data_IF_470034895086
#
_entry.id   IF_470034895086
#
_cell.length_a   1.000
_cell.length_b   1.000
_cell.length_c   1.000
_cell.angle_alpha   90.00
_cell.angle_beta   90.00
_cell.angle_gamma   90.00
#
_symmetry.space_group_name_H-M   'P 1'
#
loop_
_entity.id
_entity.type
_entity.pdbx_description
1 polymer ?
#
# COMPACT_ATOMS: atom_id res chain seq x y z
N UNK A 1 -13.27 -18.95 64.25
CA UNK A 1 -13.77 -18.48 63.05
C UNK A 1 -12.62 -18.35 61.94
N UNK A 2 -11.80 -18.91 61.77
CA UNK A 2 -10.59 -18.14 60.68
C UNK A 2 -10.44 -18.22 59.38
N UNK A 3 -10.29 -17.08 58.62
CA UNK A 3 -10.91 -16.84 57.37
C UNK A 3 -9.52 -17.00 56.93
N UNK A 4 -9.06 -17.95 56.05
CA UNK A 4 -8.00 -18.05 55.27
C UNK A 4 -7.56 -17.37 54.11
N UNK A 5 -6.89 -15.99 54.34
CA UNK A 5 -6.25 -14.92 53.37
C UNK A 5 -6.17 -16.00 52.02
N UNK A 6 -5.96 -16.07 51.09
CA UNK A 6 -5.56 -16.41 49.86
C UNK A 6 -4.55 -15.83 49.25
N UNK A 7 -3.58 -16.46 49.59
CA UNK A 7 -2.00 -15.72 48.73
C UNK A 7 -2.32 -14.96 47.61
N UNK A 8 -2.22 -14.10 47.30
CA UNK A 8 -1.86 -13.34 45.64
C UNK A 8 -0.66 -14.26 45.20
N UNK A 9 -0.36 -15.12 44.29
CA UNK A 9 0.82 -15.14 43.62
C UNK A 9 1.58 -14.43 42.91
N UNK A 10 2.97 -14.54 42.94
CA UNK A 10 3.58 -13.26 42.34
C UNK A 10 3.78 -13.37 41.10
N UNK A 11 3.42 -12.40 40.46
CA UNK A 11 3.31 -11.77 38.70
C UNK A 11 4.42 -11.73 38.59
N UNK A 12 4.92 -12.90 37.95
CA UNK A 12 6.11 -13.37 36.91
C UNK A 12 6.47 -12.67 36.09
N UNK A 13 7.43 -11.68 36.10
CA UNK A 13 8.03 -10.35 35.32
C UNK A 13 8.33 -10.33 33.68
N UNK A 14 8.12 -11.67 33.30
CA UNK A 14 8.38 -12.56 31.87
C UNK A 14 7.14 -13.33 31.17
N UNK A 15 6.19 -12.65 31.33
CA UNK A 15 5.16 -13.39 30.88
C UNK A 15 4.62 -12.73 29.84
N UNK A 16 5.52 -13.35 28.52
CA UNK A 16 5.07 -13.56 27.00
C UNK A 16 3.71 -13.88 26.75
N UNK A 17 2.50 -12.91 26.82
CA UNK A 17 1.25 -13.26 27.22
C UNK A 17 0.74 -14.18 25.92
N UNK A 18 0.79 -15.57 26.25
CA UNK A 18 0.24 -16.28 24.97
C UNK A 18 -1.31 -15.94 24.51
N UNK A 19 -1.24 -15.76 23.35
CA UNK A 19 -2.93 -15.55 22.61
C UNK A 19 -4.11 -16.55 22.53
N UNK A 20 -5.27 -16.09 23.08
CA UNK A 20 -6.13 -17.10 22.69
C UNK A 20 -6.02 -18.55 21.71
N UNK A 21 -4.75 -18.82 20.60
CA UNK A 21 -4.48 -19.07 19.95
C UNK A 21 -3.61 -19.87 20.20
N UNK A 22 -2.89 -20.11 21.32
CA UNK A 22 -1.66 -20.38 21.59
C UNK A 22 -0.44 -19.79 20.94
N UNK A 23 -0.39 -19.05 19.86
CA UNK A 23 0.34 -18.38 19.03
C UNK A 23 0.88 -17.23 20.42
N UNK A 24 2.62 -16.90 20.20
CA UNK A 24 3.09 -15.25 20.82
C UNK A 24 2.99 -14.29 20.38
N UNK A 25 2.57 -13.63 20.79
CA UNK A 25 2.31 -12.44 20.06
C UNK A 25 3.26 -11.62 19.07
N UNK A 26 4.56 -11.73 19.29
CA UNK A 26 6.19 -11.13 18.86
C UNK A 26 5.65 -12.02 17.58
N UNK A 27 6.03 -13.27 17.66
CA UNK A 27 5.24 -14.40 16.25
C UNK A 27 4.32 -13.93 15.22
N UNK A 28 2.67 -13.81 15.56
CA UNK A 28 2.12 -13.27 14.90
C UNK A 28 2.88 -11.79 14.46
N UNK A 29 2.92 -11.16 15.61
CA UNK A 29 3.71 -9.51 14.89
C UNK A 29 5.17 -9.47 13.77
N UNK A 30 5.93 -10.47 13.98
CA UNK A 30 6.75 -10.83 12.78
C UNK A 30 6.44 -11.83 11.85
N UNK A 31 5.32 -12.47 11.72
CA UNK A 31 4.67 -13.17 10.47
C UNK A 31 4.04 -12.32 9.81
N UNK A 32 3.60 -11.06 10.58
CA UNK A 32 2.67 -9.92 9.69
C UNK A 32 3.32 -9.01 8.99
N UNK A 33 4.86 -8.71 9.97
CA UNK A 33 5.65 -7.67 9.13
C UNK A 33 6.35 -7.93 8.10
N UNK A 34 6.94 -9.76 7.87
CA UNK A 34 7.43 -9.89 6.85
C UNK A 34 6.46 -10.16 5.74
N UNK A 35 5.28 -10.77 5.77
CA UNK A 35 4.23 -11.26 4.79
C UNK A 35 3.77 -9.39 4.22
N UNK A 36 3.39 -8.79 5.18
CA UNK A 36 3.44 -7.06 4.65
C UNK A 36 4.45 -6.46 4.12
N UNK A 37 6.25 -6.77 4.21
CA UNK A 37 7.07 -6.53 3.91
C UNK A 37 7.20 -6.98 2.54
N UNK A 38 6.97 -8.54 2.20
CA UNK A 38 7.16 -8.77 1.14
C UNK A 38 6.55 -8.62 -0.38
N UNK A 39 5.13 -8.53 -0.07
CA UNK A 39 3.45 -7.50 -0.92
C UNK A 39 3.91 -6.25 -0.82
N UNK A 40 4.41 -5.72 0.60
CA UNK A 40 4.73 -4.28 -0.42
C UNK A 40 6.09 -3.65 -1.24
N UNK A 41 7.10 -5.04 -1.15
CA UNK A 41 8.12 -4.90 -2.39
C UNK A 41 7.62 -5.20 -3.65
N UNK A 42 7.03 -5.85 -3.52
CA UNK A 42 6.18 -6.26 -4.84
C UNK A 42 5.61 -5.27 -5.38
N UNK A 43 4.52 -4.82 -4.32
CA UNK A 43 4.07 -3.60 -5.07
C UNK A 43 4.36 -2.61 -6.02
N UNK A 44 5.14 -2.12 -4.90
CA UNK A 44 6.23 -0.86 -5.43
C UNK A 44 7.42 -1.46 -6.14
N UNK A 45 8.22 -2.17 -6.10
CA UNK A 45 8.88 -2.32 -6.88
C UNK A 45 9.35 -2.17 -8.55
N UNK A 46 7.87 -2.69 -8.93
CA UNK A 46 7.97 -1.99 -10.39
C UNK A 46 8.60 -0.44 -11.15
N UNK A 47 7.89 0.45 -10.24
CA UNK A 47 7.61 1.68 -10.39
C UNK A 47 9.65 2.01 -10.70
N UNK A 48 10.52 1.85 -9.79
CA UNK A 48 11.92 2.07 -10.44
C UNK A 48 12.44 1.23 -11.25
N UNK A 49 11.27 0.04 -11.43
CA UNK A 49 12.50 -1.01 -12.96
C UNK A 49 11.82 -0.87 -13.91
N UNK A 50 10.50 0.26 -14.00
CA UNK A 50 10.07 0.30 -15.10
C UNK A 50 11.02 0.80 -16.00
N UNK A 51 11.70 1.25 -16.32
CA UNK A 51 12.87 1.76 -17.63
C UNK A 51 13.36 0.57 -17.84
N UNK A 52 14.29 -0.04 -17.23
CA UNK A 52 14.54 -1.23 -17.03
C UNK A 52 13.74 -2.58 -18.20
N UNK A 53 12.76 -2.68 -17.42
CA UNK A 53 11.36 -3.90 -18.11
C UNK A 53 11.09 -3.23 -19.64
N UNK A 54 10.46 -2.09 -19.73
CA UNK A 54 10.49 -1.39 -21.07
C UNK A 54 11.44 -1.83 -22.02
N UNK A 55 12.85 -1.71 -21.93
CA UNK A 55 13.91 -2.13 -22.62
C UNK A 55 13.68 -3.51 -23.05
N UNK A 56 14.02 -4.37 -21.80
CA UNK A 56 13.66 -5.69 -21.98
C UNK A 56 12.98 -5.98 -22.71
N UNK A 57 11.62 -5.90 -22.43
CA UNK A 57 10.17 -6.19 -22.98
C UNK A 57 10.07 -5.88 -24.38
N UNK A 58 10.59 -5.12 -24.85
CA UNK A 58 10.76 -4.29 -25.78
C UNK A 58 9.25 -3.22 -25.98
N UNK A 59 8.76 -2.67 -24.93
CA UNK A 59 7.50 -1.81 -24.62
C UNK A 59 7.97 -0.35 -25.10
N UNK A 60 6.72 0.11 -25.81
CA UNK A 60 6.96 2.18 -25.51
C UNK A 60 6.59 2.22 -24.22
N UNK A 61 6.91 3.43 -24.21
CA UNK A 61 6.49 4.04 -22.75
C UNK A 61 5.06 4.39 -22.54
N UNK A 62 4.11 4.80 -23.61
CA UNK A 62 2.55 4.12 -23.21
C UNK A 62 2.14 3.16 -22.65
N UNK A 63 2.76 2.19 -22.89
CA UNK A 63 2.22 0.72 -22.37
C UNK A 63 2.91 0.44 -21.21
N UNK A 64 4.60 0.66 -21.22
CA UNK A 64 4.83 0.76 -20.10
C UNK A 64 3.53 0.92 -18.39
N UNK A 65 3.03 1.21 -18.64
CA UNK A 65 2.64 1.45 -17.64
C UNK A 65 0.92 0.29 -16.69
N UNK A 66 0.80 -0.29 -18.08
CA UNK A 66 0.07 -1.67 -17.68
C UNK A 66 1.08 -2.55 -16.55
N UNK A 67 2.54 -2.59 -16.27
CA UNK A 67 2.97 -3.56 -16.09
C UNK A 67 2.93 -3.08 -14.39
N UNK A 68 2.81 -1.76 -14.15
CA UNK A 68 2.00 -1.40 -12.73
C UNK A 68 0.46 -1.60 -12.69
N UNK A 69 -0.32 -1.13 -13.58
CA UNK A 69 -1.58 -1.10 -13.53
C UNK A 69 -2.70 -2.64 -13.45
N UNK A 70 -1.66 -3.46 -13.96
CA UNK A 70 -2.28 -4.68 -14.24
C UNK A 70 -2.10 -5.26 -12.48
N UNK A 71 -1.22 -5.20 -11.78
CA UNK A 71 -1.38 -6.10 -10.69
C UNK A 71 -2.10 -5.02 -10.05
N UNK A 72 -2.38 -3.52 -10.05
CA UNK A 72 -2.99 -3.08 -8.67
C UNK A 72 -4.65 -3.40 -9.36
N UNK A 73 -5.50 -3.28 -10.75
CA UNK A 73 -6.42 -3.86 -11.10
C UNK A 73 -6.83 -5.38 -10.62
N UNK A 74 -5.83 -6.27 -10.23
CA UNK A 74 -6.15 -7.23 -9.83
C UNK A 74 -6.08 -7.40 -8.32
N UNK A 75 -5.25 -6.58 -7.80
CA UNK A 75 -5.43 -6.18 -6.17
C UNK A 75 -7.16 -5.49 -6.04
N UNK A 76 -7.99 -4.63 -6.91
CA UNK A 76 -8.53 -3.97 -6.86
C UNK A 76 -9.64 -4.68 -6.95
N UNK A 77 -9.64 -5.84 -7.65
CA UNK A 77 -11.01 -6.43 -8.21
C UNK A 77 -10.73 -7.20 -7.08
N UNK A 78 -10.05 -8.31 -6.47
CA UNK A 78 -9.97 -9.24 -5.59
C UNK A 78 -10.21 -8.76 -4.31
N UNK A 79 -9.83 -8.03 -4.16
CA UNK A 79 -9.92 -6.83 -2.67
C UNK A 79 -11.35 -6.86 -1.65
N UNK A 80 -12.47 -6.67 -3.28
CA UNK A 80 -14.16 -6.42 -2.51
C UNK A 80 -14.09 -8.00 -2.41
N UNK A 81 -13.94 -9.60 -2.90
CA UNK A 81 -13.94 -10.57 -2.72
C UNK A 81 -13.31 -10.97 -1.49
N UNK A 82 -12.18 -10.65 -1.05
CA UNK A 82 -11.16 -11.31 0.09
C UNK A 82 -12.03 -11.39 1.25
N UNK A 83 -12.53 -10.31 1.73
CA UNK A 83 -13.43 -10.18 3.03
C UNK A 83 -14.49 -11.29 3.18
N UNK A 84 -15.48 -11.28 2.16
CA UNK A 84 -16.37 -12.39 1.77
C UNK A 84 -15.53 -13.58 2.22
N UNK A 85 -15.07 -13.89 1.48
CA UNK A 85 -13.91 -15.29 1.10
C UNK A 85 -13.71 -15.80 2.44
N UNK A 86 -13.12 -14.74 3.40
CA UNK A 86 -12.45 -15.48 4.85
C UNK A 86 -13.54 -15.76 5.60
N UNK A 87 -14.46 -14.60 5.82
CA UNK A 87 -15.77 -14.51 6.53
C UNK A 87 -15.89 -16.12 6.62
N UNK A 88 -16.13 -17.06 5.30
CA UNK A 88 -16.82 -18.14 5.16
C UNK A 88 -16.17 -19.72 5.42
N UNK A 89 -14.57 -19.14 5.36
CA UNK A 89 -13.32 -19.94 5.52
C UNK A 89 -12.50 -19.61 6.42
N UNK A 90 -11.63 -21.16 7.23
CA UNK A 90 -10.54 -20.79 7.94
C UNK A 90 -9.30 -19.47 7.03
N UNK A 91 -9.08 -18.69 8.25
CA UNK A 91 -8.20 -18.09 7.46
C UNK A 91 -6.85 -18.27 6.88
N UNK A 92 -6.22 -19.39 7.45
CA UNK A 92 -5.34 -19.58 7.78
C UNK A 92 -5.09 -20.62 6.28
N UNK A 93 -6.09 -21.11 5.79
CA UNK A 93 -6.27 -21.83 4.46
C UNK A 93 -6.22 -20.73 3.33
N UNK A 94 -6.82 -19.91 3.52
CA UNK A 94 -6.81 -18.59 2.82
C UNK A 94 -5.51 -18.08 2.59
N UNK A 95 -4.93 -17.76 3.69
CA UNK A 95 -3.57 -17.26 3.58
C UNK A 95 -2.70 -17.96 2.88
N UNK A 96 -2.68 -19.20 3.21
CA UNK A 96 -1.05 -20.47 2.98
C UNK A 96 -1.87 -20.33 1.18
N UNK A 97 -2.99 -20.16 0.63
CA UNK A 97 -3.29 -20.73 -0.65
C UNK A 97 -3.16 -19.39 -1.52
N UNK A 98 -3.41 -17.94 -0.68
CA UNK A 98 -3.31 -17.00 -1.44
C UNK A 98 -1.64 -16.83 -1.40
N UNK A 99 -0.99 -17.00 -0.33
CA UNK A 99 0.60 -17.15 -0.58
C UNK A 99 1.40 -18.15 -1.39
N UNK A 100 0.79 -18.62 -1.65
CA UNK A 100 1.19 -20.14 -2.41
C UNK A 100 1.22 -19.78 -3.95
N UNK A 101 -0.01 -19.23 -3.84
CA UNK A 101 -0.42 -18.68 -5.42
C UNK A 101 0.13 -16.98 -5.95
N UNK A 102 0.60 -16.31 -4.73
CA UNK A 102 1.94 -14.70 -5.07
C UNK A 102 3.06 -15.93 -5.28
N UNK A 103 3.56 -16.84 -4.57
CA UNK A 103 4.83 -17.37 -4.66
C UNK A 103 4.95 -17.64 -6.22
N UNK A 104 3.76 -18.51 -6.49
CA UNK A 104 3.70 -18.86 -8.05
C UNK A 104 3.60 -17.20 -9.41
N UNK A 105 2.66 -16.54 -9.26
CA UNK A 105 3.14 -15.46 -10.00
C UNK A 105 3.80 -14.74 -10.03
N UNK A 106 4.16 -14.35 -8.60
CA UNK A 106 5.60 -13.74 -9.05
C UNK A 106 6.80 -14.22 -9.73
N UNK A 107 6.95 -15.56 -8.85
CA UNK A 107 7.69 -16.35 -9.75
C UNK A 107 7.90 -16.36 -11.62
N UNK A 108 6.46 -16.66 -11.83
CA UNK A 108 6.16 -16.21 -13.40
C UNK A 108 6.39 -14.74 -14.20
N UNK A 109 6.21 -13.79 -12.61
CA UNK A 109 7.23 -12.19 -13.48
C UNK A 109 8.70 -12.22 -13.59
N UNK A 110 8.98 -13.12 -12.89
CA UNK A 110 10.08 -13.11 -13.05
C UNK A 110 10.79 -13.93 -14.28
N UNK A 111 10.01 -15.04 -14.73
CA UNK A 111 10.19 -16.02 -15.88
C UNK A 111 9.72 -15.24 -17.53
N UNK A 112 8.89 -14.07 -17.10
CA UNK A 112 8.52 -13.66 -18.24
C UNK A 112 8.99 -13.55 -19.10
N UNK A 113 8.06 -14.37 -20.44
CA UNK A 113 8.94 -13.85 -22.06
C UNK A 113 8.29 -12.86 -22.58
N UNK A 114 7.59 -12.21 -22.39
CA UNK A 114 7.05 -10.96 -23.16
C UNK A 114 6.07 -10.05 -22.61
N UNK A 115 5.97 -9.02 -22.74
CA UNK A 115 5.14 -7.88 -22.16
C UNK A 115 3.76 -8.77 -21.41
N UNK A 116 2.98 -9.32 -22.57
CA UNK A 116 1.86 -10.15 -22.09
C UNK A 116 1.65 -10.68 -21.15
N UNK A 117 3.26 -11.69 -20.85
CA UNK A 117 2.85 -12.76 -20.38
C UNK A 117 3.17 -12.13 -18.46
N UNK A 118 4.17 -10.90 -18.83
CA UNK A 118 4.76 -10.34 -17.68
C UNK A 118 3.08 -9.84 -17.00
N UNK A 119 2.54 -8.99 -18.15
CA UNK A 119 1.09 -8.31 -17.29
C UNK A 119 0.41 -9.13 -16.89
N UNK A 120 -0.09 -10.37 -17.45
CA UNK A 120 -1.01 -11.02 -16.45
C UNK A 120 -0.13 -12.02 -15.76
N UNK A 121 0.78 -12.16 -15.49
CA UNK A 121 1.70 -12.70 -14.34
C UNK A 121 1.53 -11.75 -13.45
N UNK A 122 1.53 -10.36 -13.55
CA UNK A 122 1.40 -9.18 -12.59
C UNK A 122 -0.48 -9.12 -11.91
N UNK A 123 -1.07 -9.14 -12.98
CA UNK A 123 -2.45 -9.40 -12.30
C UNK A 123 -2.55 -10.38 -11.78
N UNK A 124 -2.73 -11.40 -11.88
CA UNK A 124 -2.54 -12.77 -10.78
C UNK A 124 -2.16 -12.90 -9.68
N UNK A 125 -0.24 -11.91 -9.42
CA UNK A 125 0.27 -11.55 -8.64
C UNK A 125 -0.70 -10.83 -7.44
N UNK A 126 -1.27 -9.91 -8.53
CA UNK A 126 -2.00 -8.44 -7.73
C UNK A 126 -3.10 -9.35 -7.08
N UNK A 127 -3.58 -10.30 -7.57
CA UNK A 127 -5.09 -10.95 -7.09
C UNK A 127 -4.48 -11.91 -5.58
N UNK A 128 -3.40 -12.58 -5.63
CA UNK A 128 -2.75 -13.48 -4.88
C UNK A 128 -2.59 -12.06 -3.55
N UNK A 129 -2.05 -11.00 -3.84
CA UNK A 129 -1.84 -10.37 -2.80
C UNK A 129 -2.84 -9.52 -1.99
N UNK A 130 -3.79 -9.20 -3.01
CA UNK A 130 -5.32 -8.75 -2.28
C UNK A 130 -5.67 -10.31 -0.74
N UNK A 131 -5.63 -11.53 -1.72
CA UNK A 131 -6.33 -12.34 -0.24
C UNK A 131 -5.03 -12.30 0.77
N UNK A 132 -3.87 -12.05 0.45
CA UNK A 132 -3.05 -12.46 1.59
C UNK A 132 -3.24 -11.01 2.44
N UNK A 133 -3.20 -9.88 2.39
CA UNK A 133 -2.71 -8.96 2.93
C UNK A 133 -4.23 -8.43 3.77
N UNK A 134 -5.15 -8.89 3.15
CA UNK A 134 -6.44 -8.43 3.57
C UNK A 134 -6.63 -9.57 4.76
N UNK A 135 -6.41 -11.08 4.71
CA UNK A 135 -6.14 -11.73 5.77
C UNK A 135 -5.33 -11.61 7.27
N UNK A 136 -4.13 -11.40 7.01
CA UNK A 136 -3.11 -10.98 7.81
C UNK A 136 -3.91 -9.42 8.81
N UNK A 137 -4.28 -8.60 7.89
CA UNK A 137 -5.15 -7.49 8.66
C UNK A 137 -6.48 -8.23 9.87
N UNK A 138 -6.92 -8.99 8.56
CA UNK A 138 -8.40 -9.28 9.57
C UNK A 138 -8.09 -10.37 10.72
N UNK A 139 -6.92 -11.18 10.68
CA UNK A 139 -6.48 -12.37 11.57
C UNK A 139 -5.61 -11.55 12.83
N UNK A 140 -5.26 -10.36 12.56
CA UNK A 140 -4.88 -9.41 13.75
C UNK A 140 -5.36 -9.88 15.06
N UNK A 141 -7.08 -9.27 15.24
CA UNK A 141 -7.96 -8.90 16.63
C UNK A 141 -8.02 -9.99 16.87
N UNK A 142 -8.04 -11.45 16.27
CA UNK A 142 -8.55 -12.31 16.61
C UNK A 142 -8.20 -13.23 17.33
N UNK A 143 -6.34 -13.01 16.88
CA UNK A 143 -5.19 -13.82 16.98
C UNK A 143 -4.67 -13.91 18.55
N UNK A 144 -4.49 -12.30 18.64
CA UNK A 144 -3.79 -11.49 19.86
C UNK A 144 -4.70 -10.92 20.86
N UNK A 145 -4.20 -11.24 21.80
CA UNK A 145 -4.94 -10.14 23.31
C UNK A 145 -5.47 -8.75 23.00
N UNK A 146 -6.46 -8.25 23.01
CA UNK A 146 -6.60 -7.10 22.68
C UNK A 146 -5.75 -5.88 23.02
N UNK A 147 -4.88 -5.87 24.09
CA UNK A 147 -4.11 -5.06 24.51
C UNK A 147 -2.69 -4.97 23.43
N UNK A 148 -2.74 -6.26 22.72
CA UNK A 148 -1.60 -6.30 22.01
C UNK A 148 -1.97 -5.90 20.53
N UNK A 149 -3.49 -5.73 19.79
CA UNK A 149 -3.68 -5.55 18.66
C UNK A 149 -2.81 -4.57 17.97
N UNK A 150 -3.30 -3.40 18.63
CA UNK A 150 -1.93 -2.16 18.09
C UNK A 150 -0.68 -2.17 17.97
N UNK A 151 -0.05 -3.16 18.79
CA UNK A 151 1.51 -3.49 18.96
C UNK A 151 1.52 -4.45 17.43
N UNK A 152 0.89 -5.45 16.88
CA UNK A 152 0.78 -5.96 16.08
C UNK A 152 0.35 -5.94 14.58
N UNK A 153 -0.61 -4.75 14.70
CA UNK A 153 -1.02 -4.05 13.14
C UNK A 153 0.18 -3.21 12.92
N UNK A 154 0.88 -2.47 14.29
CA UNK A 154 2.34 -1.69 14.23
C UNK A 154 3.19 -2.42 13.64
N UNK A 155 3.62 -3.29 13.23
CA UNK A 155 4.29 -4.41 13.02
C UNK A 155 4.04 -4.42 11.36
N UNK A 156 2.73 -4.92 11.03
CA UNK A 156 2.27 -5.34 9.65
C UNK A 156 2.43 -3.37 8.82
N UNK A 157 2.42 -2.83 9.81
CA UNK A 157 2.34 -1.58 8.86
C UNK A 157 3.83 -0.76 8.85
N UNK A 158 4.61 -1.61 9.34
CA UNK A 158 6.44 -1.13 9.50
C UNK A 158 6.51 -1.91 8.64
N UNK A 159 6.15 -2.92 7.97
CA UNK A 159 6.50 -4.01 7.30
C UNK A 159 6.54 -3.10 5.73
N UNK A 160 5.20 -2.85 5.42
CA UNK A 160 5.12 -1.78 4.59
C UNK A 160 5.71 -0.56 4.25
N UNK A 161 6.44 0.26 5.32
CA UNK A 161 7.24 1.17 5.34
C UNK A 161 8.69 0.62 4.80
N UNK A 162 8.75 -0.24 5.87
CA UNK A 162 10.34 -1.33 5.28
C UNK A 162 10.71 -1.69 4.18
N UNK A 163 9.57 -1.97 3.44
CA UNK A 163 9.22 -2.24 2.32
C UNK A 163 9.75 -1.13 1.04
N UNK A 164 9.54 0.14 1.24
CA UNK A 164 9.74 1.50 0.30
C UNK A 164 11.06 1.86 0.59
N UNK A 165 11.14 1.80 2.00
CA UNK A 165 12.36 2.52 2.56
C UNK A 165 13.90 1.48 2.16
N UNK A 166 13.68 0.03 2.02
CA UNK A 166 14.63 -0.97 1.78
C UNK A 166 14.57 -1.82 1.09
N UNK A 167 13.27 -2.17 0.59
CA UNK A 167 12.68 -3.65 -0.42
C UNK A 167 13.20 -3.28 -1.76
N UNK A 168 12.11 -1.60 -1.85
CA UNK A 168 13.09 -1.38 -3.40
C UNK A 168 13.31 -0.92 -3.70
N UNK A 169 14.89 -0.39 -3.07
CA UNK A 169 16.34 -0.11 -3.16
C UNK A 169 17.11 -1.26 -3.54
N UNK A 170 16.58 -2.70 -2.58
CA UNK A 170 17.43 -3.52 -2.52
C UNK A 170 16.99 -4.04 -4.04
N UNK A 171 15.85 -4.09 -4.29
CA UNK A 171 15.20 -4.50 -5.68
C UNK A 171 16.00 -4.14 -6.93
N UNK A 172 15.77 -2.37 -6.79
CA UNK A 172 16.85 -1.82 -7.80
C UNK A 172 18.19 -1.80 -7.69
N UNK A 173 18.74 -2.36 -7.44
CA UNK A 173 20.11 -2.89 -7.08
C UNK A 173 20.33 -4.00 -7.08
N UNK A 174 19.43 -5.02 -6.98
CA UNK A 174 19.47 -6.64 -7.77
C UNK A 174 19.39 -6.71 -8.88
N UNK A 175 18.28 -6.00 -9.54
CA UNK A 175 18.15 -5.91 -11.10
C UNK A 175 19.46 -5.24 -12.11
N UNK A 176 20.51 -4.71 -11.08
CA UNK A 176 21.70 -4.56 -12.39
C UNK A 176 22.23 -5.86 -12.87
N UNK A 177 22.20 -7.03 -12.06
CA UNK A 177 22.22 -8.26 -12.58
C UNK A 177 21.42 -9.21 -13.19
N UNK A 178 20.17 -8.57 -13.77
CA UNK A 178 19.04 -9.00 -14.44
C UNK A 178 17.81 -8.30 -13.89
N UNK A 179 17.08 -7.91 -14.54
CA UNK A 179 15.24 -7.40 -14.17
C UNK A 179 14.78 -8.28 -13.12
N UNK A 180 15.14 -9.87 -13.66
CA UNK A 180 14.77 -11.05 -13.35
C UNK A 180 14.48 -11.14 -11.48
N UNK A 181 16.04 -10.98 -11.25
CA UNK A 181 16.65 -11.03 -10.27
C UNK A 181 15.99 -10.78 -8.58
N UNK A 182 14.90 -9.46 -8.63
CA UNK A 182 14.24 -9.11 -7.94
C UNK A 182 13.39 -9.88 -7.54
N UNK A 183 11.89 -10.30 -8.90
CA UNK A 183 11.30 -10.89 -8.69
C UNK A 183 11.49 -12.56 -7.94
N UNK A 184 12.40 -13.12 -8.41
CA UNK A 184 13.15 -14.05 -7.60
C UNK A 184 13.48 -14.27 -6.80
N UNK A 185 13.82 -12.91 -6.08
CA UNK A 185 14.19 -12.65 -4.68
C UNK A 185 13.37 -12.79 -3.46
N UNK A 186 11.92 -12.02 -4.42
CA UNK A 186 10.73 -11.91 -3.61
C UNK A 186 10.07 -13.28 -3.49
N UNK A 187 10.02 -13.91 -4.41
CA UNK A 187 9.92 -15.40 -4.47
C UNK A 187 10.34 -16.16 -3.36
N UNK A 188 11.60 -16.53 -3.93
CA UNK A 188 12.54 -17.30 -2.77
C UNK A 188 12.19 -16.93 -0.91
N UNK A 189 12.26 -15.38 -1.04
CA UNK A 189 11.52 -14.94 0.52
C UNK A 189 10.12 -15.45 0.76
N UNK A 190 9.02 -15.02 -0.36
CA UNK A 190 8.07 -15.59 0.00
C UNK A 190 7.69 -16.81 0.45
N UNK A 191 8.50 -17.90 -0.70
CA UNK A 191 8.72 -19.54 -0.37
C UNK A 191 8.62 -19.78 1.14
N UNK A 192 9.74 -19.08 1.79
CA UNK A 192 10.85 -18.90 3.48
C UNK A 192 8.96 -18.28 4.33
N UNK A 193 8.49 -17.80 4.24
CA UNK A 193 7.52 -16.85 4.49
C UNK A 193 6.35 -18.30 4.67
N UNK A 194 5.86 -18.80 3.88
CA UNK A 194 4.82 -19.88 3.47
C UNK A 194 4.78 -20.89 4.17
N UNK A 195 6.39 -21.50 4.09
CA UNK A 195 6.83 -22.27 5.26
C UNK A 195 6.65 -21.48 7.10
N UNK A 196 6.95 -20.93 7.56
CA UNK A 196 6.86 -20.26 8.71
C UNK A 196 5.48 -19.64 8.69
N UNK A 197 4.52 -19.57 8.10
CA UNK A 197 2.82 -19.07 8.07
C UNK A 197 1.89 -20.79 8.01
N UNK A 198 2.89 -21.72 7.53
CA UNK A 198 2.87 -23.18 7.95
C UNK A 198 2.66 -23.31 8.92
N UNK A 199 3.92 -23.28 9.37
CA UNK A 199 4.18 -24.02 10.94
C UNK A 199 3.37 -23.33 11.83
N UNK A 200 3.50 -22.40 11.95
CA UNK A 200 2.99 -21.05 13.30
C UNK A 200 1.81 -20.33 12.99
N UNK A 201 1.49 -19.99 12.08
CA UNK A 201 -0.17 -19.72 11.92
C UNK A 201 -1.11 -20.35 12.71
N UNK A 202 -1.79 -19.89 13.87
CA UNK A 202 -2.99 -20.23 13.65
C UNK A 202 -4.23 -20.61 13.13
N UNK A 203 -5.37 -22.04 13.11
CA UNK A 203 -6.19 -21.77 12.89
C UNK A 203 -7.59 -20.91 13.23
N UNK A 204 -8.20 -20.51 12.30
CA UNK A 204 -8.79 -19.08 13.05
C UNK A 204 -10.07 -19.08 11.96
N UNK A 205 -11.03 -20.12 13.13
CA UNK A 205 -12.23 -20.96 12.14
C UNK A 205 -13.45 -19.21 12.15
N UNK A 206 -13.87 -19.14 11.10
CA UNK A 206 -15.40 -18.21 11.60
C UNK A 206 -16.09 -18.29 12.42
N UNK A 207 -16.64 -17.19 13.30
CA UNK A 207 -17.50 -17.30 14.28
C UNK A 207 -18.17 -16.39 14.09
N UNK A 208 -19.66 -17.50 14.30
CA UNK A 208 -21.31 -16.69 13.98
C UNK A 208 -21.65 -16.51 12.55
N UNK A 209 -22.84 -16.18 12.37
CA UNK A 209 -23.21 -16.45 11.62
C UNK A 209 -22.91 -15.38 10.01
N UNK A 210 -22.34 -15.86 8.89
CA UNK A 210 -21.91 -14.86 7.83
C UNK A 210 -22.43 -13.74 7.76
N UNK A 211 -21.87 -12.52 7.95
CA UNK A 211 -22.44 -10.74 7.64
C UNK A 211 -22.92 -11.10 6.60
N UNK A 212 -24.27 -10.20 6.58
CA UNK A 212 -25.30 -9.52 5.22
C UNK A 212 -23.93 -8.93 4.56
N UNK A 213 -23.15 -9.30 3.67
CA UNK A 213 -22.23 -8.70 3.01
C UNK A 213 -22.57 -7.87 1.88
N UNK A 214 -23.62 -8.19 1.29
CA UNK A 214 -24.22 -6.95 0.14
C UNK A 214 -24.97 -6.43 0.76
N UNK A 215 -25.75 -6.28 1.85
CA UNK A 215 -26.30 -5.19 2.64
C UNK A 215 -25.32 -4.31 3.39
N UNK A 216 -24.00 -4.77 3.99
CA UNK A 216 -22.96 -4.25 4.08
C UNK A 216 -22.21 -3.16 2.77
N UNK A 217 -22.66 -3.29 2.00
CA UNK A 217 -21.87 -2.69 0.78
C UNK A 217 -23.29 -1.67 0.59
N UNK A 218 -24.26 -2.06 0.37
CA UNK A 218 -25.43 -1.49 0.32
C UNK A 218 -25.49 -0.21 1.11
N UNK A 219 -25.54 -0.50 2.10
CA UNK A 219 -25.39 0.67 3.50
C UNK A 219 -24.21 1.48 3.26
N UNK A 220 -23.17 1.63 2.78
CA UNK A 220 -22.20 2.07 2.74
C UNK A 220 -22.20 3.10 1.62
N UNK A 221 -22.27 2.29 0.16
CA UNK A 221 -22.69 3.04 -1.26
C UNK A 221 -23.89 3.71 -0.63
N UNK A 222 -24.33 3.57 0.11
CA UNK A 222 -26.45 3.99 0.05
C UNK A 222 -25.80 5.68 1.08
N UNK A 223 -25.10 5.76 1.88
CA UNK A 223 -24.64 6.68 2.77
C UNK A 223 -24.27 7.99 1.68
N UNK A 224 -24.79 9.23 1.11
CA UNK A 224 -23.45 10.23 0.90
C UNK A 224 -22.38 10.51 1.05
N UNK A 225 -21.79 10.76 2.28
CA UNK A 225 -20.94 10.90 2.88
C UNK A 225 -19.80 9.88 2.50
N UNK A 226 -20.08 8.95 2.85
CA UNK A 226 -19.11 8.03 2.39
C UNK A 226 -18.88 7.47 0.44
N UNK A 227 -19.92 7.50 -0.31
CA UNK A 227 -19.81 7.39 -1.44
C UNK A 227 -19.24 8.37 -1.93
N UNK A 228 -18.99 9.84 -2.00
CA UNK A 228 -18.54 10.98 -2.40
C UNK A 228 -16.85 10.93 -1.18
N UNK A 229 -16.76 11.15 -0.29
CA UNK A 229 -15.22 10.40 0.11
C UNK A 229 -14.59 9.32 -0.12
N UNK A 230 -15.31 8.37 -0.42
CA UNK A 230 -14.41 6.83 -1.39
C UNK A 230 -14.45 7.24 -2.75
N UNK A 231 -15.04 8.42 -3.53
CA UNK A 231 -15.10 8.98 -4.75
C UNK A 231 -13.48 9.74 -4.28
N UNK A 232 -14.20 10.32 -3.70
CA UNK A 232 -13.00 11.71 -3.60
C UNK A 232 -11.30 11.02 -3.38
N UNK A 233 -10.91 10.00 -2.20
CA UNK A 233 -9.98 8.88 -2.13
C UNK A 233 -9.64 8.49 -3.38
N UNK A 234 -10.40 7.89 -4.37
CA UNK A 234 -10.07 7.48 -5.48
C UNK A 234 -9.06 8.44 -6.05
N UNK A 235 -10.08 9.19 -6.45
CA UNK A 235 -9.27 10.81 -7.26
C UNK A 235 -7.96 10.88 -6.97
N UNK A 236 -7.41 10.92 -5.39
CA UNK A 236 -6.63 11.52 -4.71
C UNK A 236 -5.67 10.41 -5.13
N UNK A 237 -5.40 9.60 -4.77
CA UNK A 237 -4.58 8.54 -5.18
C UNK A 237 -4.59 8.18 -6.37
N UNK A 238 -5.47 8.41 -7.45
CA UNK A 238 -5.17 8.45 -9.09
C UNK A 238 -4.22 9.50 -9.10
N UNK A 239 -4.30 10.46 -8.25
CA UNK A 239 -3.04 11.76 -8.75
C UNK A 239 -2.00 10.98 -7.66
N UNK A 240 -1.96 10.84 -7.05
CA UNK A 240 -0.65 10.27 -5.79
C UNK A 240 0.13 9.04 -7.08
N UNK A 241 -0.63 8.57 -6.64
CA UNK A 241 0.11 7.37 -8.76
C UNK A 241 0.58 7.42 -9.67
N UNK A 242 -0.23 8.56 -10.22
CA UNK A 242 -0.28 8.80 -11.36
C UNK A 242 2.18 9.41 -11.34
N UNK A 243 2.05 10.22 -10.34
CA UNK A 243 3.67 10.76 -10.21
C UNK A 243 4.39 9.86 -9.83
N UNK A 244 3.92 8.70 -8.69
CA UNK A 244 4.74 8.06 -7.79
C UNK A 244 5.14 6.67 -9.48
N UNK A 245 4.23 5.96 -9.83
CA UNK A 245 4.44 5.22 -10.73
C UNK A 245 5.51 5.78 -12.06
N UNK A 246 6.03 6.83 -12.11
CA UNK A 246 6.46 7.07 -13.44
C UNK A 246 8.12 8.00 -12.90
N UNK A 247 8.30 7.78 -11.57
CA UNK A 247 9.51 8.61 -11.36
C UNK A 247 10.81 8.20 -11.64
N UNK A 248 11.08 6.76 -11.63
CA UNK A 248 11.86 6.03 -12.37
C UNK A 248 12.26 6.49 -13.63
N UNK A 249 10.81 6.38 -14.56
CA UNK A 249 11.29 6.11 -15.99
C UNK A 249 11.47 8.07 -15.96
N UNK A 250 10.98 8.71 -15.73
CA UNK A 250 11.90 10.19 -15.57
C UNK A 250 12.89 10.55 -14.81
N UNK A 251 12.99 9.92 -14.43
CA UNK A 251 14.95 10.16 -13.96
C UNK A 251 15.48 9.52 -14.53
N UNK A 252 15.19 8.36 -15.30
CA UNK A 252 16.30 7.51 -16.46
C UNK A 252 16.19 8.50 -17.97
N UNK A 253 15.25 9.12 -17.97
CA UNK A 253 14.91 9.67 -19.18
C UNK A 253 15.57 10.96 -19.35
N UNK A 254 15.21 11.78 -18.73
CA UNK A 254 15.78 13.22 -18.51
C UNK A 254 16.92 13.34 -17.99
N UNK A 255 17.70 12.39 -16.82
CA UNK A 255 18.95 12.49 -15.93
C UNK A 255 19.57 11.41 -16.36
N UNK A 256 19.22 10.86 -17.63
CA UNK A 256 19.94 9.34 -17.70
C UNK A 256 20.72 8.79 -16.14
N UNK A 257 19.39 8.54 -15.39
CA UNK A 257 20.06 8.34 -14.00
C UNK A 257 19.94 6.51 -13.78
N UNK A 258 21.32 6.16 -13.31
CA UNK A 258 21.64 4.99 -13.30
C UNK A 258 20.47 3.88 -12.47
N UNK A 259 20.53 2.80 -12.57
CA UNK A 259 18.98 1.63 -11.75
C UNK A 259 19.82 2.16 -9.93
N UNK A 260 21.02 2.44 -10.06
CA UNK A 260 21.34 2.39 -8.53
C UNK A 260 20.89 3.94 -8.21
N UNK A 261 21.23 4.92 -8.66
CA UNK A 261 20.97 6.34 -8.54
C UNK A 261 19.18 6.19 -8.39
N UNK A 262 18.24 5.59 -9.31
CA UNK A 262 16.86 5.60 -8.84
C UNK A 262 16.85 4.71 -7.79
N UNK A 263 17.40 3.63 -7.26
CA UNK A 263 17.42 3.03 -5.85
C UNK A 263 17.74 4.18 -4.80
N UNK A 264 18.26 5.18 -4.94
CA UNK A 264 19.01 5.48 -3.84
C UNK A 264 17.68 6.52 -3.68
N UNK A 265 17.12 6.90 -4.81
CA UNK A 265 15.99 7.54 -5.03
C UNK A 265 15.01 7.52 -3.91
N UNK A 266 14.22 5.93 -4.72
CA UNK A 266 13.21 5.79 -4.17
C UNK A 266 13.38 5.74 -2.56
N UNK A 267 14.74 5.10 -1.87
CA UNK A 267 14.88 4.93 -0.66
C UNK A 267 14.70 6.49 0.01
N UNK A 268 15.44 7.67 -0.45
CA UNK A 268 15.25 8.97 0.23
C UNK A 268 13.22 9.35 0.55
N UNK A 269 12.82 8.83 -1.05
CA UNK A 269 10.92 9.04 -1.12
C UNK A 269 10.30 7.79 0.35
N UNK A 270 10.78 7.21 0.13
CA UNK A 270 10.38 6.21 1.10
C UNK A 270 10.60 6.48 2.44
N UNK A 271 11.86 7.18 2.55
CA UNK A 271 12.10 7.80 3.77
C UNK A 271 11.07 9.18 4.80
N UNK A 272 10.75 9.79 3.56
CA UNK A 272 10.03 11.11 3.63
C UNK A 272 8.35 10.14 3.38
N UNK A 273 8.22 9.37 3.03
CA UNK A 273 6.75 9.27 3.59
C UNK A 273 6.29 8.70 5.04
N UNK A 274 7.49 7.70 5.25
CA UNK A 274 7.86 7.21 6.61
C UNK A 274 7.96 8.37 7.74
N UNK A 275 9.07 9.37 7.27
CA UNK A 275 8.84 10.66 8.47
C UNK A 275 7.86 11.61 8.23
N UNK A 276 6.84 11.43 7.39
CA UNK A 276 5.35 12.03 7.11
C UNK A 276 4.40 11.24 8.24
N UNK A 277 4.74 10.13 8.14
CA UNK A 277 4.04 8.81 8.92
C UNK A 277 4.00 9.17 10.12
N UNK A 278 5.25 9.51 10.49
CA UNK A 278 5.73 9.45 12.59
C UNK A 278 5.59 10.95 12.47
N UNK A 279 5.51 12.10 12.18
CA UNK A 279 4.82 13.51 12.33
C UNK A 279 3.45 13.44 12.21
N UNK A 280 2.72 12.97 11.12
CA UNK A 280 1.46 13.01 11.33
C UNK A 280 0.73 13.33 12.20
N UNK A 281 0.21 12.71 13.58
CA UNK A 281 -0.25 12.80 14.56
C UNK A 281 0.18 14.72 14.99
N UNK A 282 1.25 14.77 15.34
CA UNK A 282 1.34 15.91 16.08
C UNK A 282 0.93 17.11 14.78
N UNK A 283 0.92 16.84 13.56
CA UNK A 283 0.41 17.80 12.44
C UNK A 283 -1.31 18.27 13.10
N UNK A 284 -1.75 16.86 12.39
CA UNK A 284 -2.53 16.77 12.83
C UNK A 284 -3.55 17.74 14.22
N UNK A 285 -2.87 17.23 15.46
CA UNK A 285 -3.01 17.83 16.62
C UNK A 285 -3.24 19.65 16.99
N UNK A 286 -2.24 19.84 16.05
CA UNK A 286 -1.90 21.16 16.43
C UNK A 286 -2.92 22.52 15.12
N UNK A 287 -3.04 21.77 13.68
CA UNK A 287 -3.85 22.48 12.92
C UNK A 287 -5.43 22.29 12.30
N UNK A 288 -5.51 21.23 13.51
CA UNK A 288 -6.70 20.30 12.64
C UNK A 288 -7.04 19.76 11.59
N UNK A 289 -7.90 18.35 11.62
CA UNK A 289 -8.11 17.42 10.90
C UNK A 289 -8.25 17.98 9.70
N UNK A 290 -9.23 19.06 9.55
CA UNK A 290 -9.82 19.76 8.23
C UNK A 290 -8.69 20.32 7.40
N UNK A 291 -8.32 21.43 8.29
CA UNK A 291 -6.90 22.07 7.68
C UNK A 291 -5.92 21.25 7.22
N UNK A 292 -5.28 19.79 8.04
CA UNK A 292 -4.31 19.27 7.51
C UNK A 292 -5.00 18.59 6.43
N UNK A 293 -6.00 18.10 6.18
CA UNK A 293 -6.71 17.44 4.68
C UNK A 293 -6.36 18.21 3.44
N UNK A 294 -7.05 19.64 3.41
CA UNK A 294 -7.32 20.03 2.51
C UNK A 294 -5.80 20.59 2.22
N UNK A 295 -5.15 21.57 3.07
CA UNK A 295 -3.68 22.06 2.84
C UNK A 295 -2.63 21.22 3.03
N UNK A 296 -2.57 20.23 3.71
CA UNK A 296 -1.82 18.55 3.10
C UNK A 296 -2.17 18.08 1.32
N UNK A 297 -2.84 18.06 1.11
CA UNK A 297 -3.51 17.92 -0.32
C UNK A 297 -2.91 19.01 -1.20
N UNK A 298 -3.39 20.18 -0.69
CA UNK A 298 -2.68 21.04 -2.00
C UNK A 298 -1.25 21.43 -1.64
N UNK A 299 -0.63 21.44 -0.98
CA UNK A 299 0.82 21.28 -0.54
C UNK A 299 1.64 20.17 -1.56
N UNK A 300 0.90 19.16 -0.99
CA UNK A 300 1.61 17.63 -1.97
C UNK A 300 1.65 18.20 -3.15
N UNK A 301 0.60 18.41 -3.94
CA UNK A 301 0.67 18.89 -5.19
C UNK A 301 0.85 20.02 -5.75
N UNK A 302 1.59 21.58 -4.66
CA UNK A 302 2.56 21.62 -4.98
C UNK A 302 4.27 21.41 -5.20
N UNK A 303 4.59 20.58 -4.33
CA UNK A 303 5.47 19.64 -4.60
C UNK A 303 6.22 18.59 -5.82
N UNK A 304 4.49 18.17 -6.04
CA UNK A 304 4.91 17.55 -7.63
C UNK A 304 5.00 18.21 -8.61
N UNK A 305 4.23 19.59 -8.85
CA UNK A 305 4.52 20.82 -9.77
C UNK A 305 5.95 21.38 -9.34
N UNK A 306 6.53 21.45 -8.21
CA UNK A 306 7.45 21.88 -8.16
C UNK A 306 9.13 21.04 -8.72
N UNK A 307 8.98 19.44 -8.24
CA UNK A 307 9.54 18.48 -8.48
C UNK A 307 9.53 18.59 -10.07
N UNK A 308 8.63 18.35 -10.73
CA UNK A 308 8.78 18.61 -12.87
C UNK A 308 9.39 20.08 -13.13
N UNK A 309 9.02 21.26 -12.05
CA UNK A 309 9.86 22.30 -12.43
C UNK A 309 11.41 22.47 -12.04
N UNK A 310 11.64 21.50 -10.96
CA UNK A 310 13.62 21.79 -10.97
C UNK A 310 14.20 21.29 -12.22
N UNK A 311 14.09 20.59 -13.21
CA UNK A 311 14.84 20.92 -14.38
C UNK A 311 14.82 21.83 -15.04
N UNK A 312 14.86 22.72 -14.71
CA UNK A 312 14.50 24.54 -15.08
C UNK A 312 15.54 25.47 -14.22
N UNK A 313 15.71 25.17 -12.98
CA UNK A 313 16.64 25.67 -11.80
C UNK A 313 17.90 24.85 -11.68
N UNK A 314 17.36 24.04 -11.78
CA UNK A 314 18.97 22.89 -11.14
C UNK A 314 19.11 21.73 -12.03
N UNK A 315 20.18 21.45 -12.66
CA UNK A 315 20.67 20.62 -13.38
C UNK A 315 20.31 19.00 -12.89
N UNK A 316 20.68 19.23 -11.55
CA UNK A 316 20.72 17.77 -10.94
C UNK A 316 19.47 17.49 -10.38
N UNK A 317 19.37 15.56 -10.80
CA UNK A 317 18.41 14.60 -10.43
C UNK A 317 17.95 14.99 -9.23
N UNK A 318 19.07 15.55 -7.89
CA UNK A 318 18.60 15.40 -6.49
C UNK A 318 17.48 16.14 -6.13
N UNK A 319 17.98 18.18 -6.59
CA UNK A 319 16.53 18.58 -6.36
C UNK A 319 15.38 18.18 -6.40
N UNK A 320 15.23 17.70 -7.95
CA UNK A 320 13.76 17.21 -8.52
C UNK A 320 13.25 16.05 -7.00
N UNK A 321 14.18 15.27 -7.05
CA UNK A 321 14.19 14.69 -5.68
C UNK A 321 13.84 14.35 -4.51
N UNK A 322 14.73 15.58 -4.33
CA UNK A 322 14.04 15.95 -2.69
C UNK A 322 12.75 16.91 -2.54
N UNK A 323 12.60 17.23 -3.88
CA UNK A 323 11.13 18.30 -3.85
C UNK A 323 9.73 16.63 -3.95
N UNK A 324 10.32 15.91 -4.74
CA UNK A 324 9.63 14.67 -4.67
C UNK A 324 9.24 13.56 -3.36
N UNK A 325 10.26 14.03 -2.74
CA UNK A 325 10.44 13.35 -1.63
C UNK A 325 9.64 13.92 -0.17
N UNK A 326 9.47 15.23 -0.77
CA UNK A 326 8.92 16.39 0.41
C UNK A 326 6.88 16.51 0.31
N UNK A 327 6.84 15.62 -0.95
CA UNK A 327 5.66 15.69 -1.47
C UNK A 327 5.01 14.51 -0.90
N UNK A 328 6.58 13.43 -0.38
CA UNK A 328 6.12 12.21 0.13
C UNK A 328 6.07 11.89 1.69
N UNK A 329 6.74 13.07 1.73
CA UNK A 329 6.41 13.19 3.81
C UNK A 329 5.26 14.54 3.77
N UNK A 330 4.53 14.95 3.34
CA UNK A 330 3.15 15.36 3.21
C UNK A 330 2.07 13.52 2.74
N UNK A 331 2.53 13.24 1.83
CA UNK A 331 1.35 12.24 1.34
C UNK A 331 1.45 11.01 2.79
N UNK A 332 2.51 10.53 3.21
CA UNK A 332 2.78 10.29 4.57
C UNK A 332 2.03 10.60 6.24
N UNK A 333 1.98 11.81 6.27
CA UNK A 333 0.79 12.23 6.88
C UNK A 333 -0.77 12.40 6.54
N UNK A 334 -1.08 12.37 5.32
CA UNK A 334 -2.30 12.00 4.79
C UNK A 334 -2.93 11.16 4.72
N UNK A 335 -2.07 9.83 4.57
CA UNK A 335 -3.19 8.67 4.48
C UNK A 335 -3.91 7.88 5.86
N UNK A 336 -2.64 8.56 6.62
CA UNK A 336 -3.65 8.16 8.17
C UNK A 336 -5.15 9.05 8.19
N UNK A 337 -4.83 10.33 7.95
CA UNK A 337 -6.02 11.22 8.26
C UNK A 337 -7.19 11.23 7.16
N UNK A 338 -7.09 10.81 5.62
CA UNK A 338 -7.64 10.11 5.18
C UNK A 338 -8.46 8.63 5.47
N UNK A 339 -7.59 7.65 5.96
CA UNK A 339 -8.22 6.97 6.19
C UNK A 339 -9.23 7.04 7.51
N UNK A 340 -8.25 7.94 8.77
CA UNK A 340 -9.52 8.09 9.81
C UNK A 340 -10.97 8.71 9.39
N UNK A 341 -11.09 9.38 8.38
CA UNK A 341 -12.26 10.04 7.89
C UNK A 341 -12.84 9.36 7.65
N UNK A 342 -13.05 8.29 6.85
CA UNK A 342 -13.71 7.58 6.47
C UNK A 342 -14.18 6.30 7.31
N UNK A 343 -13.25 6.23 8.30
CA UNK A 343 -13.06 5.13 9.15
C UNK A 343 -14.19 5.96 10.32
N UNK A 344 -14.62 7.37 10.44
CA UNK A 344 -15.22 8.25 11.35
C UNK A 344 -16.54 7.69 10.87
N UNK A 345 -17.12 7.38 9.59
CA UNK A 345 -18.31 7.66 9.26
C UNK A 345 -18.36 6.00 9.01
N UNK A 346 -18.14 5.06 8.91
CA UNK A 346 -18.29 3.71 9.00
C UNK A 346 -19.12 2.98 9.52
N UNK A 347 -19.54 3.82 11.15
CA UNK A 347 -20.10 3.13 12.26
C UNK A 347 -20.38 1.74 12.11
N UNK A 348 -20.85 0.42 11.95
CA UNK A 348 -20.51 -1.08 11.86
C UNK A 348 -20.07 -1.64 10.79
N UNK A 349 -19.68 -0.60 9.63
CA UNK A 349 -19.33 -1.02 8.30
C UNK A 349 -17.42 -1.15 7.93
N UNK A 350 -17.02 -0.93 9.75
CA UNK A 350 -15.72 -0.38 8.85
C UNK A 350 -14.53 -1.42 8.32
N UNK A 351 -14.95 -2.71 8.23
CA UNK A 351 -13.98 -3.57 7.63
C UNK A 351 -14.79 -3.14 5.82
N UNK A 352 -16.09 -3.14 5.71
CA UNK A 352 -16.55 -3.27 4.08
C UNK A 352 -15.75 -1.38 3.39
N UNK A 353 -15.72 -0.26 4.45
CA UNK A 353 -15.18 0.52 4.41
C UNK A 353 -13.48 0.22 3.62
N UNK A 354 -12.91 -0.42 5.03
CA UNK A 354 -11.45 -0.42 4.42
C UNK A 354 -11.59 -1.68 2.89
N UNK A 355 -12.24 -2.45 3.24
CA UNK A 355 -12.28 -3.04 1.78
C UNK A 355 -12.36 -2.20 0.28
N UNK A 356 -13.53 -1.47 0.41
CA UNK A 356 -13.41 -0.17 -0.82
C UNK A 356 -12.65 0.57 -0.87
N UNK A 357 -11.76 0.96 0.49
CA UNK A 357 -10.77 2.51 0.64
C UNK A 357 -9.61 1.67 -0.24
N UNK A 358 -9.17 0.23 -0.09
CA UNK A 358 -8.65 -0.55 -0.52
C UNK A 358 -8.36 -0.70 -1.93
N UNK A 359 -9.36 -1.00 -2.84
CA UNK A 359 -10.43 -0.92 -4.02
C UNK A 359 -10.00 0.11 -4.55
N UNK A 360 -10.30 1.18 -3.63
CA UNK A 360 -10.31 2.66 -4.67
C UNK A 360 -8.51 3.14 -4.93
N UNK A 361 -8.13 2.86 -3.81
CA UNK A 361 -6.72 2.90 -3.83
C UNK A 361 -6.11 2.26 -4.88
N UNK A 362 -6.26 1.33 -4.96
CA UNK A 362 -5.48 0.12 -6.35
C UNK A 362 -6.16 0.58 -7.71
N UNK A 363 -7.59 0.68 -7.55
CA UNK A 363 -8.24 1.33 -9.12
C UNK A 363 -7.60 2.63 -9.18
N UNK A 364 -7.46 4.04 -8.45
CA UNK A 364 -6.60 4.42 -8.97
C UNK A 364 -5.57 4.72 -9.42
N UNK A 365 -4.44 3.50 -8.58
CA UNK A 365 -3.07 3.15 -8.99
C UNK A 365 -3.04 2.71 -10.68
N UNK A 366 -4.29 1.76 -10.61
CA UNK A 366 -5.04 1.09 -12.82
C UNK A 366 -4.85 2.74 -13.31
N UNK A 367 -5.99 3.47 -13.24
CA UNK A 367 -5.99 4.63 -13.41
C UNK A 367 -4.84 5.46 -14.00
N UNK A 368 -3.87 5.44 -13.04
CA UNK A 368 -2.87 6.46 -13.20
C UNK A 368 -1.80 5.65 -13.41
N UNK A 369 -1.61 4.30 -13.42
CA UNK A 369 -0.43 3.35 -14.62
C UNK A 369 -0.98 3.21 -16.20
N UNK A 370 -2.26 2.85 -15.97
CA UNK A 370 -2.46 3.48 -17.62
C UNK A 370 -2.91 4.76 -18.61
N UNK A 371 -2.78 5.68 -17.62
CA UNK A 371 -3.05 6.94 -18.32
C UNK A 371 -1.33 8.06 -18.26
N UNK A 372 -0.87 7.36 -17.08
CA UNK A 372 0.39 8.28 -16.85
C UNK A 372 1.50 7.84 -18.00
N UNK A 373 1.56 6.77 -18.72
CA UNK A 373 2.69 6.99 -19.86
C UNK A 373 2.53 7.68 -21.12
N UNK A 374 1.23 7.41 -21.25
CA UNK A 374 0.99 8.72 -22.47
C UNK A 374 1.05 9.72 -22.03
N UNK A 375 1.24 10.69 -20.54
CA UNK A 375 1.23 11.56 -20.27
C UNK A 375 2.58 11.88 -20.13
N UNK A 376 3.52 11.12 -19.78
CA UNK A 376 4.90 11.49 -19.41
C UNK A 376 5.49 11.28 -21.28
N UNK A 377 4.90 10.92 -22.35
CA UNK A 377 5.40 10.53 -23.35
C UNK A 377 4.81 12.44 -24.17
N UNK A 378 3.83 12.98 -24.37
CA UNK A 378 3.21 13.68 -24.64
C UNK A 378 4.01 14.87 -24.48
N UNK A 379 3.61 15.27 -23.00
CA UNK A 379 4.39 16.15 -22.40
C UNK A 379 5.80 15.94 -22.13
N UNK A 380 6.63 17.31 -22.27
CA UNK A 380 7.56 17.02 -21.97
C UNK A 380 8.42 16.60 -20.31
N UNK A 381 9.48 16.49 -19.72
CA UNK A 381 9.80 16.38 -18.65
C UNK A 381 8.62 15.50 -17.76
N UNK A 382 8.52 15.99 -16.83
CA UNK A 382 8.09 15.25 -15.92
C UNK A 382 5.95 16.58 -15.71
N UNK A 383 6.30 17.09 -16.48
CA UNK A 383 4.81 17.77 -16.26
C UNK A 383 3.24 17.10 -16.76
N UNK A 384 3.33 15.77 -17.54
CA UNK A 384 2.24 15.38 -17.57
C UNK A 384 1.44 14.99 -16.62
N UNK A 385 2.67 13.62 -15.43
CA UNK A 385 2.05 13.22 -14.26
C UNK A 385 1.75 14.10 -13.12
N UNK A 386 2.62 15.11 -13.72
CA UNK A 386 2.60 15.94 -12.06
C UNK A 386 1.30 17.02 -12.45
N UNK A 387 0.65 17.90 -13.71
CA UNK A 387 -0.28 18.08 -13.37
C UNK A 387 -1.61 17.13 -14.11
N UNK A 388 -1.87 16.27 -14.21
CA UNK A 388 -2.43 15.13 -13.65
C UNK A 388 -2.81 14.82 -12.60
N UNK A 389 -1.70 14.77 -11.37
CA UNK A 389 -1.42 14.69 -9.64
C UNK A 389 -2.45 16.03 -9.79
N UNK A 390 -1.84 17.57 -9.74
CA UNK A 390 -2.02 18.31 -9.52
C UNK A 390 -3.73 18.76 -10.11
N UNK A 391 -4.58 18.55 -11.19
CA UNK A 391 -6.11 18.23 -11.25
C UNK A 391 -6.87 17.45 -10.50
N UNK A 392 -6.11 15.99 -10.17
CA UNK A 392 -6.77 14.65 -9.28
C UNK A 392 -6.82 15.62 -8.00
N UNK A 393 -5.75 15.98 -7.50
CA UNK A 393 -5.80 16.29 -6.02
C UNK A 393 -6.46 17.65 -5.71
N UNK A 394 -7.41 18.48 -7.16
CA UNK A 394 -7.89 19.88 -6.62
C UNK A 394 -9.34 19.36 -6.85
N UNK A 395 -10.02 18.57 -7.70
CA UNK A 395 -10.99 17.60 -7.66
C UNK A 395 -11.07 16.62 -6.62
N UNK A 396 -10.23 15.80 -5.97
CA UNK A 396 -10.16 15.32 -4.62
C UNK A 396 -10.53 16.39 -3.28
N UNK A 397 -10.22 17.46 -3.27
CA UNK A 397 -10.61 18.21 -2.49
C UNK A 397 -12.10 19.18 -2.45
N UNK A 398 -12.26 19.26 -3.85
CA UNK A 398 -13.52 19.58 -4.66
C UNK A 398 -15.29 18.38 -3.71
N UNK A 399 -14.30 17.01 -3.67
CA UNK A 399 -15.46 16.02 -3.87
C UNK A 399 -15.73 15.87 -2.25
N UNK A 400 -14.19 15.90 -1.52
CA UNK A 400 -14.24 16.02 0.37
C UNK A 400 -15.33 16.99 0.19
N UNK A 401 -15.40 18.35 -0.22
CA UNK A 401 -15.94 18.99 0.25
C UNK A 401 -17.72 19.26 0.06
N UNK A 402 -18.11 18.25 -1.27
CA UNK A 402 -19.60 17.88 -1.50
C UNK A 402 -19.65 17.09 -0.68
N UNK A 403 -18.81 15.94 -0.01
CA UNK A 403 -19.11 14.91 0.86
C UNK A 403 -19.98 15.33 2.14
N UNK A 404 -19.71 16.47 2.28
CA UNK A 404 -20.11 17.39 4.00
C UNK A 404 -19.29 16.47 4.75
N UNK A 405 -18.48 15.74 4.80
CA UNK A 405 -17.36 14.96 5.69
C UNK A 405 -16.55 15.87 6.51
N UNK A 406 -16.50 17.26 5.93
CA UNK A 406 -16.13 18.50 6.46
C UNK A 406 -17.01 19.67 7.25
N UNK A 407 -18.04 19.59 7.46
CA UNK A 407 -19.16 20.80 7.67
C UNK A 407 -19.57 20.69 8.96
N UNK A 408 -18.61 19.78 9.90
CA UNK A 408 -18.55 19.76 11.83
C UNK A 408 -17.65 19.99 12.20
N UNK A 409 -17.07 21.42 12.08
CA UNK A 409 -16.14 22.17 13.00
C UNK A 409 -16.62 23.39 13.12
#
# INVERSE_FOLDING_TARGET
MTEKTRGSSPVSVDGERTSPTGVRVSTMGWLSFFTMFAIGTDTFLVAPLLPLLRRELDVPLSRAGWLVSAYALGYALFALVAGPVSDRHDRRRVILSGLAAFVVFTCACGLAWSFWSMVAARFLAGVSAAFVSSQIWASIPVTVPRPSVIKVMGYATAGLAVAQVAGVPIGSYLSIRGWQLPFLVVTAVSVILWGLLFLSFPHVRPVGEPADVVGSYHRVLGSRVLRWSLLAYLVFQTGNYASFSFIGSWLAKDFGASQTAIGKAMMMIGLGTALGSLLGPRVVARIGEWRSLWGGILIQGAFYLLAAAMPLIVTTMWGAVVAFAAALVVAGFLLPVLMGQLQAHAGQARGTVSSLSNTAMYLGATIAGAIGGDLLTRLSGFWGPSLMTAFAFLLAVALYRIAGALASE
#
